data_IF_783188362790
#
_entry.id   IF_783188362790
#
_cell.length_a   1.000
_cell.length_b   1.000
_cell.length_c   1.000
_cell.angle_alpha   90.00
_cell.angle_beta   90.00
_cell.angle_gamma   90.00
#
_symmetry.space_group_name_H-M   'P 1'
#
loop_
_entity.id
_entity.type
_entity.pdbx_description
1 polymer ?
#
# COMPACT_ATOMS: atom_id res chain seq x y z
N UNK A 1 -0.67 -6.51 83.58
CA UNK A 1 -1.20 -5.87 82.31
C UNK A 1 -0.38 -5.38 81.07
N UNK A 2 1.33 -5.28 81.57
CA UNK A 2 1.69 -5.00 79.82
C UNK A 2 1.82 -6.12 79.24
N UNK A 3 1.57 -7.10 79.46
CA UNK A 3 2.12 -8.39 78.82
C UNK A 3 0.58 -8.65 77.92
N UNK A 4 -0.68 -8.34 78.75
CA UNK A 4 -1.96 -8.87 78.06
C UNK A 4 -1.84 -7.70 76.67
N UNK A 5 -1.70 -6.55 77.14
CA UNK A 5 -1.65 -6.02 75.98
C UNK A 5 -1.26 -5.59 74.41
N UNK A 6 -0.13 -6.97 74.60
CA UNK A 6 1.26 -7.14 73.49
C UNK A 6 0.72 -8.37 72.71
N UNK A 7 0.03 -8.82 73.88
CA UNK A 7 -0.91 -10.20 73.14
C UNK A 7 -1.87 -9.86 72.37
N UNK A 8 -2.85 -8.96 73.03
CA UNK A 8 -3.82 -8.50 71.82
C UNK A 8 -3.40 -7.43 71.00
N UNK A 9 -2.24 -6.98 70.91
CA UNK A 9 -2.20 -6.12 69.50
C UNK A 9 -1.50 -7.25 68.45
N UNK A 10 -1.04 -8.50 69.02
CA UNK A 10 -0.50 -9.07 68.48
C UNK A 10 -1.32 -10.04 67.56
N UNK A 11 -2.36 -10.58 67.88
CA UNK A 11 -3.52 -10.77 67.60
C UNK A 11 -4.70 -10.42 66.88
N UNK A 12 -4.49 -9.00 67.21
CA UNK A 12 -4.99 -7.69 66.02
C UNK A 12 -4.41 -7.95 64.79
N UNK A 13 -2.86 -7.85 64.43
CA UNK A 13 -2.23 -7.71 63.94
C UNK A 13 -1.85 -8.56 63.09
N UNK A 14 -2.69 -10.03 63.05
CA UNK A 14 -2.62 -11.11 62.56
C UNK A 14 -4.11 -11.51 61.87
N UNK A 15 -5.56 -10.84 62.32
CA UNK A 15 -6.35 -10.86 61.54
C UNK A 15 -6.29 -9.60 60.50
N UNK A 16 -5.36 -8.98 60.13
CA UNK A 16 -5.50 -7.79 58.99
C UNK A 16 -4.78 -8.97 57.95
N UNK A 17 -3.98 -9.71 57.86
CA UNK A 17 -3.16 -10.51 57.08
C UNK A 17 -3.71 -11.29 56.49
N UNK A 18 -5.35 -11.76 56.66
CA UNK A 18 -6.18 -13.14 55.94
C UNK A 18 -6.90 -12.24 55.79
N UNK A 19 -7.04 -10.99 54.85
CA UNK A 19 -8.23 -10.13 53.88
C UNK A 19 -7.47 -9.41 52.71
N UNK A 20 -6.74 -10.60 52.18
CA UNK A 20 -6.65 -10.46 50.66
C UNK A 20 -6.64 -12.29 49.63
N UNK A 21 -7.03 -12.95 49.81
CA UNK A 21 -7.28 -13.90 49.02
C UNK A 21 -8.43 -12.63 47.70
N UNK A 22 -7.51 -12.16 46.98
CA UNK A 22 -8.32 -11.47 45.62
C UNK A 22 -9.00 -13.06 45.08
N UNK A 23 -10.08 -12.80 44.86
CA UNK A 23 -11.20 -13.67 44.57
C UNK A 23 -10.54 -13.59 42.97
N UNK A 24 -10.24 -13.67 42.43
CA UNK A 24 -9.86 -14.19 41.07
C UNK A 24 -10.99 -14.78 40.22
N UNK A 25 -11.61 -15.59 40.88
CA UNK A 25 -12.32 -16.99 40.61
C UNK A 25 -13.84 -16.44 39.69
N UNK A 26 -13.97 -14.79 39.65
CA UNK A 26 -14.62 -14.27 39.33
C UNK A 26 -14.66 -13.73 37.68
N UNK A 27 -13.07 -13.62 37.30
CA UNK A 27 -12.63 -12.88 36.14
C UNK A 27 -12.47 -14.07 35.20
N UNK A 28 -13.53 -13.65 34.05
CA UNK A 28 -13.37 -14.58 32.79
C UNK A 28 -11.95 -14.95 32.11
N UNK A 29 -11.45 -16.17 32.16
CA UNK A 29 -10.14 -16.59 31.28
C UNK A 29 -10.83 -16.73 30.10
N UNK A 30 -9.92 -16.16 29.21
CA UNK A 30 -10.05 -16.45 28.04
C UNK A 30 -9.82 -18.59 27.54
N UNK A 31 -10.86 -18.72 27.29
CA UNK A 31 -10.71 -20.27 26.60
C UNK A 31 -10.72 -20.35 25.15
N UNK A 32 -9.71 -20.94 24.92
CA UNK A 32 -9.64 -20.37 23.11
C UNK A 32 -10.29 -21.64 22.78
N UNK A 33 -10.88 -21.03 22.03
CA UNK A 33 -12.19 -22.21 20.99
C UNK A 33 -11.45 -23.26 20.41
N UNK A 34 -11.99 -24.26 20.08
CA UNK A 34 -11.34 -25.51 19.33
C UNK A 34 -11.89 -25.04 17.16
N UNK A 35 -12.82 -25.13 17.71
CA UNK A 35 -13.60 -25.13 16.32
C UNK A 35 -14.74 -24.26 16.37
N UNK A 36 -15.37 -24.05 15.39
CA UNK A 36 -16.79 -23.22 15.29
C UNK A 36 -17.15 -23.53 13.49
N UNK A 37 -18.45 -23.41 13.20
CA UNK A 37 -18.94 -23.83 12.06
C UNK A 37 -19.32 -22.58 11.18
N UNK A 38 -19.04 -22.51 9.90
CA UNK A 38 -19.17 -21.59 8.76
C UNK A 38 -20.68 -22.85 7.96
N UNK A 39 -21.88 -22.20 7.66
CA UNK A 39 -22.78 -22.49 7.37
C UNK A 39 -22.46 -22.53 5.78
N UNK A 40 -22.97 -23.58 4.71
CA UNK A 40 -22.80 -23.86 3.50
C UNK A 40 -23.60 -22.52 2.89
N UNK A 41 -22.91 -21.92 2.34
CA UNK A 41 -23.78 -20.93 1.35
C UNK A 41 -25.62 -21.75 1.04
N UNK A 42 -26.45 -21.10 0.44
CA UNK A 42 -27.46 -21.96 0.03
C UNK A 42 -27.58 -21.79 -1.41
N UNK A 43 -26.49 -21.64 -1.98
CA UNK A 43 -26.23 -21.37 -3.57
C UNK A 43 -24.87 -22.44 -3.68
N UNK A 44 -24.48 -22.62 -3.22
CA UNK A 44 -22.90 -23.28 -2.77
C UNK A 44 -23.08 -24.41 -4.13
N UNK A 45 -24.06 -24.58 -4.87
CA UNK A 45 -23.99 -25.84 -5.79
C UNK A 45 -23.97 -25.13 -7.35
N UNK A 46 -24.90 -24.08 -7.17
CA UNK A 46 -24.75 -23.10 -8.13
C UNK A 46 -23.58 -22.06 -8.64
N UNK A 47 -22.85 -21.71 -9.70
CA UNK A 47 -22.08 -21.40 -10.24
C UNK A 47 -22.38 -19.34 -10.25
N UNK A 48 -21.37 -19.04 -8.81
CA UNK A 48 -21.24 -17.66 -8.73
C UNK A 48 -20.40 -17.35 -9.23
N UNK A 49 -21.22 -16.31 -10.23
CA UNK A 49 -20.35 -15.06 -11.33
C UNK A 49 -20.17 -13.82 -10.64
N UNK A 50 -18.38 -13.98 -10.63
CA UNK A 50 -17.77 -12.98 -9.74
C UNK A 50 -17.69 -12.03 -9.94
N UNK A 51 -17.60 -11.98 -11.07
CA UNK A 51 -17.78 -10.14 -12.42
C UNK A 51 -18.78 -10.07 -11.93
N UNK A 52 -19.94 -9.92 -11.64
CA UNK A 52 -21.23 -9.59 -11.90
C UNK A 52 -21.59 -9.53 -10.10
N UNK A 53 -20.68 -9.51 -9.80
CA UNK A 53 -21.13 -9.93 -8.05
C UNK A 53 -20.15 -8.42 -7.53
N UNK A 54 -21.00 -7.95 -6.64
CA UNK A 54 -20.92 -6.70 -5.32
C UNK A 54 -19.94 -7.37 -4.38
N UNK A 55 -20.24 -8.39 -3.70
CA UNK A 55 -20.73 -9.02 -2.48
C UNK A 55 -20.56 -10.81 -2.68
N UNK A 56 -19.84 -11.53 -1.73
CA UNK A 56 -20.32 -12.53 -1.41
C UNK A 56 -20.51 -12.71 -0.11
N UNK A 57 -21.90 -13.63 0.52
CA UNK A 57 -21.92 -13.48 1.74
C UNK A 57 -22.13 -14.81 2.23
N UNK A 58 -21.03 -14.67 3.61
CA UNK A 58 -20.89 -15.84 4.19
C UNK A 58 -21.98 -15.49 5.94
N UNK A 59 -22.22 -16.89 6.52
CA UNK A 59 -22.19 -16.65 7.92
C UNK A 59 -21.58 -17.48 8.75
N UNK A 60 -21.41 -17.60 9.50
CA UNK A 60 -20.96 -18.75 10.78
C UNK A 60 -21.99 -18.94 11.57
N UNK A 61 -22.41 -20.21 12.27
CA UNK A 61 -23.52 -21.09 12.79
C UNK A 61 -23.82 -20.09 13.83
N UNK A 62 -23.06 -20.01 14.67
CA UNK A 62 -22.27 -19.43 16.21
C UNK A 62 -21.39 -18.78 16.67
N UNK A 63 -21.08 -17.61 16.96
CA UNK A 63 -19.92 -17.02 17.73
C UNK A 63 -18.62 -17.83 18.08
N UNK A 64 -17.74 -17.92 18.01
CA UNK A 64 -16.92 -18.87 18.62
C UNK A 64 -16.61 -18.55 20.20
N UNK A 65 -16.53 -19.63 21.54
CA UNK A 65 -16.72 -19.30 22.54
C UNK A 65 -15.46 -18.88 23.03
N UNK A 66 -15.41 -17.79 23.62
CA UNK A 66 -13.47 -17.42 24.10
C UNK A 66 -14.23 -17.14 25.98
N UNK A 67 -15.36 -18.05 26.32
CA UNK A 67 -15.33 -17.48 28.08
C UNK A 67 -15.79 -16.44 27.96
N UNK A 68 -16.40 -16.02 27.70
CA UNK A 68 -16.88 -14.53 27.81
C UNK A 68 -17.34 -13.83 26.62
N UNK A 69 -18.48 -12.40 27.30
CA UNK A 69 -18.58 -11.61 25.43
C UNK A 69 -17.49 -11.18 25.47
N UNK A 70 -16.63 -11.49 24.11
CA UNK A 70 -16.05 -10.43 23.47
C UNK A 70 -16.48 -10.15 22.18
N UNK A 71 -15.71 -9.10 21.52
CA UNK A 71 -16.04 -8.85 19.99
C UNK A 71 -14.96 -9.67 19.23
N UNK A 72 -15.33 -10.63 18.16
CA UNK A 72 -14.60 -11.95 17.44
C UNK A 72 -14.45 -11.01 15.72
N UNK A 73 -13.48 -10.92 15.93
CA UNK A 73 -12.98 -10.56 13.97
C UNK A 73 -12.88 -11.79 13.05
N UNK A 74 -13.85 -12.02 12.21
CA UNK A 74 -13.68 -13.06 11.04
C UNK A 74 -12.97 -12.52 9.94
N UNK A 75 -11.97 -13.17 9.23
CA UNK A 75 -11.52 -13.31 7.94
C UNK A 75 -12.17 -14.41 7.20
N UNK A 76 -12.09 -14.59 5.79
CA UNK A 76 -12.03 -15.55 5.31
C UNK A 76 -10.68 -15.87 4.71
N UNK A 77 -10.43 -17.31 4.63
CA UNK A 77 -9.30 -18.10 3.72
C UNK A 77 -10.26 -19.03 2.74
N UNK A 78 -9.24 -18.62 1.71
CA UNK A 78 -9.43 -19.60 0.43
C UNK A 78 -8.05 -20.00 -0.15
N UNK A 79 -9.09 -21.27 -0.53
CA UNK A 79 -7.96 -22.54 -0.95
C UNK A 79 -8.14 -23.48 -1.89
N UNK A 80 -7.36 -23.53 -2.87
CA UNK A 80 -7.79 -24.40 -4.53
C UNK A 80 -7.92 -26.13 -3.60
N UNK A 81 -7.82 -26.49 -2.95
CA UNK A 81 -7.79 -27.96 -2.59
C UNK A 81 -8.09 -28.35 -1.72
N UNK A 82 -8.38 -27.29 -0.77
CA UNK A 82 -8.71 -28.00 0.36
C UNK A 82 -7.64 -28.29 1.57
N UNK A 83 -6.17 -27.76 0.93
CA UNK A 83 -5.07 -28.27 1.65
C UNK A 83 -4.88 -27.40 2.64
N UNK A 84 -5.51 -26.23 3.18
CA UNK A 84 -4.40 -25.06 4.62
C UNK A 84 -3.52 -25.31 4.58
N UNK A 85 -2.22 -25.51 3.56
CA UNK A 85 -1.11 -25.52 3.93
C UNK A 85 0.07 -24.40 4.60
N UNK A 86 0.25 -24.24 5.65
CA UNK A 86 1.00 -22.80 5.88
C UNK A 86 2.08 -22.62 5.03
N UNK A 87 3.02 -21.09 4.94
CA UNK A 87 3.82 -21.22 4.36
C UNK A 87 4.74 -21.13 5.17
N UNK A 88 5.94 -22.12 4.70
CA UNK A 88 7.35 -22.29 4.91
C UNK A 88 8.36 -20.82 4.35
N UNK A 89 9.83 -21.16 4.73
CA UNK A 89 10.87 -21.01 4.14
C UNK A 89 11.17 -20.57 2.75
N UNK A 90 10.97 -22.35 2.26
CA UNK A 90 10.93 -22.31 0.91
C UNK A 90 9.61 -22.55 0.08
N UNK A 91 8.30 -21.96 0.49
CA UNK A 91 7.16 -22.48 0.51
C UNK A 91 6.00 -21.59 0.68
N UNK A 92 5.44 -20.91 -0.63
CA UNK A 92 4.06 -20.03 -0.40
C UNK A 92 2.67 -20.89 0.75
N UNK A 93 2.08 -20.26 1.89
CA UNK A 93 0.76 -20.97 1.67
C UNK A 93 -0.53 -21.51 0.65
N UNK A 94 -0.67 -22.32 0.70
CA UNK A 94 -1.40 -23.25 -0.24
C UNK A 94 -2.97 -22.12 -0.46
N UNK A 95 -3.15 -20.65 0.59
CA UNK A 95 -4.57 -20.36 0.75
C UNK A 95 -3.87 -18.69 0.67
N UNK A 96 -5.31 -18.38 0.63
CA UNK A 96 -4.89 -16.62 1.07
C UNK A 96 -5.93 -16.06 1.69
N UNK A 97 -5.58 -15.54 2.55
CA UNK A 97 -6.38 -14.70 3.59
C UNK A 97 -6.86 -13.43 3.00
N UNK A 98 -8.07 -13.18 2.86
CA UNK A 98 -9.05 -12.09 2.82
C UNK A 98 -9.02 -10.57 3.13
N UNK A 99 -8.71 -9.51 2.93
CA UNK A 99 -8.32 -8.40 3.36
C UNK A 99 -9.40 -7.83 4.44
N UNK A 100 -11.07 -8.37 3.78
CA UNK A 100 -12.07 -8.16 4.55
C UNK A 100 -11.91 -8.45 6.08
N UNK A 101 -11.83 -7.60 6.87
CA UNK A 101 -12.42 -8.11 8.24
C UNK A 101 -13.60 -7.35 8.60
N UNK A 102 -14.95 -8.76 9.02
CA UNK A 102 -15.84 -9.01 9.70
C UNK A 102 -16.41 -8.69 11.23
N UNK A 103 -16.95 -8.19 11.81
CA UNK A 103 -17.24 -8.07 13.17
C UNK A 103 -18.72 -8.97 13.35
N UNK A 104 -19.57 -9.47 12.40
CA UNK A 104 -20.50 -10.09 12.62
C UNK A 104 -20.34 -11.18 11.91
N UNK A 105 -21.50 -12.22 12.73
CA UNK A 105 -21.54 -13.76 12.23
C UNK A 105 -22.17 -13.67 10.89
N UNK A 106 -22.02 -12.57 10.23
CA UNK A 106 -22.84 -12.43 8.66
C UNK A 106 -21.67 -11.65 8.43
N UNK A 107 -21.02 -12.18 7.11
CA UNK A 107 -20.02 -11.98 6.79
C UNK A 107 -20.44 -11.20 5.17
N UNK A 108 -19.75 -10.17 4.70
CA UNK A 108 -19.98 -9.44 3.24
C UNK A 108 -18.18 -9.76 3.17
N UNK A 109 -18.10 -9.85 1.79
CA UNK A 109 -16.61 -10.33 1.55
C UNK A 109 -17.01 -9.23 0.37
N UNK A 110 -15.81 -8.51 0.18
CA UNK A 110 -15.56 -7.97 -1.32
C UNK A 110 -15.71 -9.13 -2.74
N UNK A 111 -16.41 -8.95 -3.82
CA UNK A 111 -16.33 -9.86 -5.08
C UNK A 111 -15.46 -10.25 -5.71
N UNK A 112 -14.16 -8.53 -5.55
CA UNK A 112 -12.85 -8.02 -6.21
C UNK A 112 -11.96 -8.82 -5.35
N UNK A 113 -11.71 -8.87 -4.16
CA UNK A 113 -10.98 -8.97 -3.36
C UNK A 113 -10.86 -10.72 -3.76
N UNK A 114 -11.83 -11.36 -3.32
CA UNK A 114 -12.71 -12.77 -3.38
C UNK A 114 -11.67 -13.30 -5.17
N UNK A 115 -11.78 -12.63 -5.89
CA UNK A 115 -10.98 -12.86 -7.72
C UNK A 115 -9.68 -12.61 -7.51
N UNK A 116 -9.42 -11.14 -7.15
CA UNK A 116 -7.71 -11.27 -6.85
C UNK A 116 -7.49 -12.17 -6.03
N UNK A 117 -7.74 -12.94 -5.33
CA UNK A 117 -6.60 -14.04 -4.44
C UNK A 117 -7.16 -15.54 -5.06
N UNK A 118 -8.35 -15.45 -6.13
CA UNK A 118 -8.57 -17.04 -6.98
C UNK A 118 -7.42 -16.66 -8.14
N UNK A 119 -7.31 -15.14 -8.56
CA UNK A 119 -6.52 -14.85 -9.84
C UNK A 119 -4.62 -15.46 -9.49
N UNK A 120 -4.67 -14.94 -8.21
CA UNK A 120 -3.25 -15.38 -7.36
C UNK A 120 -2.41 -16.63 -7.04
N UNK A 121 -3.80 -17.31 -6.25
CA UNK A 121 -3.41 -18.54 -6.23
C UNK A 121 -3.47 -19.42 -7.16
N UNK A 122 -3.82 -19.16 -8.78
CA UNK A 122 -3.56 -19.91 -9.36
C UNK A 122 -2.53 -19.56 -10.27
N UNK A 123 -2.21 -18.52 -10.26
CA UNK A 123 -0.88 -18.42 -10.93
C UNK A 123 -1.50 -17.45 -11.98
N UNK A 124 -2.55 -16.70 -12.38
CA UNK A 124 -3.13 -16.29 -13.64
C UNK A 124 -2.40 -14.74 -14.32
N UNK A 125 -1.42 -14.92 -14.98
CA UNK A 125 -0.89 -13.37 -14.97
C UNK A 125 -1.83 -12.47 -16.28
N UNK A 126 -2.81 -12.70 -16.52
CA UNK A 126 -3.68 -12.29 -17.81
C UNK A 126 -5.01 -12.98 -18.00
N UNK A 127 -6.22 -12.34 -18.76
CA UNK A 127 -7.40 -12.52 -18.99
C UNK A 127 -7.39 -14.02 -19.51
N UNK A 128 -6.40 -14.00 -20.64
CA UNK A 128 -6.33 -14.93 -21.35
C UNK A 128 -6.34 -16.70 -20.74
N UNK A 129 -5.59 -16.53 -19.19
CA UNK A 129 -5.25 -17.56 -18.53
C UNK A 129 -6.53 -18.08 -17.90
N UNK A 130 -7.96 -17.12 -17.34
CA UNK A 130 -8.53 -17.61 -16.89
C UNK A 130 -9.82 -18.22 -17.56
N UNK A 131 -10.17 -19.53 -17.21
CA UNK A 131 -11.15 -20.62 -17.66
C UNK A 131 -12.16 -19.85 -17.59
N UNK A 132 -13.05 -20.27 -18.34
CA UNK A 132 -14.46 -19.76 -19.25
C UNK A 132 -15.74 -20.59 -18.15
N UNK A 133 -15.12 -21.81 -18.08
CA UNK A 133 -15.52 -22.32 -17.05
C UNK A 133 -15.64 -22.20 -15.53
N UNK A 134 -16.57 -23.00 -15.03
CA UNK A 134 -16.96 -22.69 -13.19
C UNK A 134 -15.66 -23.68 -12.70
N UNK A 135 -15.54 -22.70 -11.72
CA UNK A 135 -14.17 -23.54 -10.93
C UNK A 135 -14.47 -24.08 -9.54
N UNK A 136 -14.39 -25.15 -8.70
CA UNK A 136 -14.42 -25.17 -7.34
C UNK A 136 -12.92 -24.64 -6.32
N UNK A 137 -13.68 -24.09 -5.52
CA UNK A 137 -12.66 -22.90 -4.43
C UNK A 137 -13.38 -23.75 -2.69
N UNK A 138 -12.58 -23.90 -1.87
CA UNK A 138 -12.37 -24.07 -0.66
C UNK A 138 -12.65 -23.10 -0.07
N UNK A 139 -13.62 -22.38 1.04
CA UNK A 139 -13.10 -21.18 2.24
C UNK A 139 -13.66 -21.97 3.74
N UNK A 140 -12.70 -21.51 4.09
CA UNK A 140 -12.63 -21.59 5.59
C UNK A 140 -12.99 -20.03 6.24
N UNK A 141 -13.63 -19.81 7.85
CA UNK A 141 -13.44 -18.59 8.37
C UNK A 141 -12.42 -18.97 9.41
N UNK A 142 -11.49 -17.78 9.25
CA UNK A 142 -10.26 -17.66 10.49
C UNK A 142 -11.25 -16.56 11.75
N UNK A 143 -11.50 -16.99 13.03
CA UNK A 143 -11.94 -15.94 13.98
C UNK A 143 -10.90 -15.48 14.88
N UNK A 144 -10.96 -14.59 15.54
CA UNK A 144 -9.52 -14.07 16.45
C UNK A 144 -10.53 -12.81 17.46
N UNK A 145 -9.64 -12.71 18.35
CA UNK A 145 -9.71 -11.81 19.38
C UNK A 145 -8.75 -10.51 18.84
N UNK A 146 -8.99 -9.36 18.64
CA UNK A 146 -7.52 -8.09 18.34
C UNK A 146 -6.53 -7.90 19.12
N UNK A 147 -6.82 -8.48 20.73
CA UNK A 147 -5.34 -9.10 21.58
C UNK A 147 -5.27 -10.37 21.49
N UNK A 148 -5.54 -10.88 20.35
CA UNK A 148 -5.04 -12.54 20.44
C UNK A 148 -4.81 -13.03 19.07
N UNK A 149 -4.62 -12.14 18.34
CA UNK A 149 -4.27 -11.98 16.24
C UNK A 149 -3.71 -13.18 15.99
N UNK A 150 -2.84 -13.48 16.62
CA UNK A 150 -1.86 -14.50 16.90
C UNK A 150 -2.14 -15.74 16.74
N UNK A 151 -3.51 -15.93 17.85
CA UNK A 151 -4.05 -17.34 17.98
C UNK A 151 -5.42 -16.86 17.71
N UNK A 152 -5.81 -17.51 15.65
CA UNK A 152 -7.01 -17.36 15.49
C UNK A 152 -7.40 -19.17 15.64
N UNK A 153 -9.08 -18.93 15.86
CA UNK A 153 -9.30 -20.49 15.61
C UNK A 153 -10.26 -20.52 13.87
N UNK A 154 -10.08 -21.73 13.56
CA UNK A 154 -10.41 -21.71 12.13
C UNK A 154 -12.04 -22.83 12.14
N UNK A 155 -12.87 -22.28 11.37
CA UNK A 155 -14.02 -22.94 10.98
C UNK A 155 -13.88 -24.33 10.23
N UNK A 156 -14.78 -25.16 9.70
CA UNK A 156 -14.97 -26.52 8.29
C UNK A 156 -14.45 -25.51 7.45
N UNK A 157 -14.17 -25.61 6.23
CA UNK A 157 -14.24 -25.18 5.08
C UNK A 157 -15.09 -26.06 4.35
N UNK A 158 -15.48 -24.87 3.27
CA UNK A 158 -16.75 -25.50 2.38
C UNK A 158 -16.40 -24.96 1.29
N UNK A 159 -17.45 -25.85 0.43
CA UNK A 159 -16.84 -26.37 -1.10
C UNK A 159 -17.72 -25.09 -2.44
N UNK A 160 -17.32 -24.20 -2.57
CA UNK A 160 -18.37 -23.29 -3.69
C UNK A 160 -17.84 -23.44 -4.71
N UNK A 161 -19.00 -23.08 -5.91
CA UNK A 161 -18.20 -22.97 -7.22
C UNK A 161 -18.68 -21.27 -7.76
N UNK A 162 -17.66 -20.82 -8.50
CA UNK A 162 -17.01 -19.80 -8.85
C UNK A 162 -17.17 -19.59 -10.81
N UNK A 163 -17.67 -18.59 -11.34
CA UNK A 163 -16.76 -18.38 -12.38
C UNK A 163 -15.73 -17.01 -12.34
N UNK A 164 -14.46 -17.68 -12.47
CA UNK A 164 -13.46 -16.84 -12.14
C UNK A 164 -13.30 -15.77 -12.94
N UNK A 165 -12.45 -14.44 -13.04
CA UNK A 165 -12.65 -13.60 -13.82
C UNK A 165 -11.26 -12.94 -13.86
N UNK A 166 -10.48 -12.41 -14.38
CA UNK A 166 -9.15 -11.63 -14.16
C UNK A 166 -9.43 -10.15 -13.47
N UNK A 167 -9.21 -10.00 -12.65
CA UNK A 167 -9.03 -8.43 -11.88
C UNK A 167 -7.45 -7.79 -12.05
N UNK A 168 -6.95 -7.30 -13.07
CA UNK A 168 -5.59 -7.09 -12.56
C UNK A 168 -5.75 -5.71 -11.51
N UNK A 169 -4.10 -5.37 -11.07
CA UNK A 169 -4.32 -4.94 -9.66
C UNK A 169 -3.76 -3.56 -10.33
N UNK A 170 -4.49 -2.42 -9.50
CA UNK A 170 -4.63 -1.15 -9.87
C UNK A 170 -3.01 -0.83 -9.65
N UNK A 171 -2.43 0.10 -11.27
CA UNK A 171 -1.14 0.63 -10.78
C UNK A 171 -1.36 1.85 -9.32
N UNK A 172 -0.32 2.18 -8.80
CA UNK A 172 -0.17 2.99 -7.55
C UNK A 172 -0.46 3.97 -8.19
N UNK A 173 -1.39 5.09 -7.57
CA UNK A 173 -2.04 6.61 -7.85
C UNK A 173 -0.78 7.16 -7.58
N UNK A 174 -0.10 7.36 -8.75
CA UNK A 174 0.98 8.29 -8.37
C UNK A 174 0.43 10.07 -8.38
N UNK A 175 0.46 10.70 -7.08
CA UNK A 175 0.33 12.44 -7.27
C UNK A 175 1.54 12.61 -7.48
N UNK A 176 1.21 13.93 -8.24
CA UNK A 176 2.30 14.90 -8.76
C UNK A 176 2.06 16.17 -8.21
N UNK A 177 3.63 17.12 -7.89
CA UNK A 177 3.19 18.22 -7.35
C UNK A 177 3.21 19.27 -8.84
N UNK A 178 3.02 20.66 -8.33
CA UNK A 178 2.53 21.42 -9.20
C UNK A 178 2.41 23.22 -8.59
N UNK A 179 3.10 23.69 -8.94
CA UNK A 179 3.51 25.14 -7.99
C UNK A 179 4.49 25.46 -8.25
N UNK A 180 5.04 26.92 -7.77
CA UNK A 180 5.91 27.49 -7.48
C UNK A 180 6.66 27.02 -6.42
N UNK A 181 6.29 26.52 -5.59
CA UNK A 181 7.20 25.85 -4.41
C UNK A 181 7.69 24.52 -4.63
N UNK A 182 7.11 23.57 -5.53
CA UNK A 182 7.61 22.69 -5.43
C UNK A 182 8.29 22.40 -7.19
N UNK A 183 7.47 22.77 -8.03
CA UNK A 183 8.12 22.64 -9.57
C UNK A 183 8.15 23.86 -10.52
N UNK A 184 8.28 25.13 -9.94
CA UNK A 184 8.65 26.26 -9.52
C UNK A 184 7.90 27.12 -11.14
N UNK A 185 6.57 26.65 -11.31
CA UNK A 185 5.83 26.84 -11.71
C UNK A 185 4.23 26.16 -11.52
N UNK A 186 3.18 27.15 -12.16
CA UNK A 186 2.28 26.36 -12.12
C UNK A 186 1.24 25.70 -13.66
N UNK A 187 2.35 25.52 -14.50
CA UNK A 187 2.19 24.40 -15.89
C UNK A 187 1.79 22.63 -15.50
N UNK A 188 0.49 22.56 -15.89
CA UNK A 188 0.18 21.19 -15.28
C UNK A 188 -0.28 20.44 -16.70
N UNK A 189 0.50 20.68 -17.71
CA UNK A 189 0.68 19.92 -18.79
C UNK A 189 1.12 18.47 -18.66
N UNK A 190 0.27 17.39 -19.10
CA UNK A 190 0.22 16.59 -19.04
C UNK A 190 1.88 15.29 -20.10
N UNK A 191 1.98 16.30 -21.35
CA UNK A 191 3.06 15.83 -22.03
C UNK A 191 4.18 16.67 -21.31
N UNK A 192 4.33 17.08 -20.48
CA UNK A 192 5.36 17.90 -19.30
C UNK A 192 5.95 17.53 -18.14
N UNK A 193 5.68 16.54 -17.92
CA UNK A 193 6.15 15.65 -16.62
C UNK A 193 7.70 15.69 -16.33
N UNK A 194 8.23 15.57 -15.19
CA UNK A 194 9.82 16.52 -15.06
C UNK A 194 10.55 17.51 -14.92
N UNK A 195 9.42 18.20 -15.86
CA UNK A 195 9.37 20.10 -15.97
C UNK A 195 8.71 20.60 -15.29
N UNK A 196 7.56 20.71 -15.65
CA UNK A 196 6.19 21.34 -15.02
C UNK A 196 5.65 20.08 -13.72
N UNK A 197 5.58 19.49 -13.93
CA UNK A 197 4.95 18.01 -13.29
C UNK A 197 5.97 17.29 -12.20
N UNK A 198 5.90 16.78 -10.77
CA UNK A 198 6.97 15.93 -10.55
C UNK A 198 6.21 14.90 -9.93
N UNK A 199 6.41 13.49 -10.02
CA UNK A 199 5.61 12.80 -9.33
C UNK A 199 6.58 12.42 -7.86
N UNK A 200 5.68 11.87 -7.06
CA UNK A 200 5.94 11.41 -5.97
C UNK A 200 6.36 10.01 -6.10
N UNK A 201 7.26 9.33 -5.06
CA UNK A 201 8.03 7.99 -5.26
C UNK A 201 6.98 7.11 -4.21
N UNK A 202 6.66 5.29 -4.85
CA UNK A 202 6.29 4.64 -3.43
C UNK A 202 7.49 5.13 -2.50
N UNK A 203 7.00 4.99 -1.53
CA UNK A 203 8.15 4.34 -0.28
C UNK A 203 8.42 2.90 -0.33
N UNK A 204 10.40 2.77 -0.04
CA UNK A 204 10.46 1.43 -0.39
C UNK A 204 10.15 0.75 0.39
N UNK A 205 9.76 -0.77 -0.34
CA UNK A 205 9.37 -1.87 0.94
C UNK A 205 7.88 -1.58 1.26
N UNK A 206 7.08 -0.57 0.81
CA UNK A 206 5.72 -0.31 1.29
C UNK A 206 4.61 -0.79 0.12
N UNK A 207 3.94 -1.60 1.02
CA UNK A 207 2.94 -2.04 0.29
C UNK A 207 1.64 -1.30 -0.18
N UNK A 208 1.08 -1.23 -1.49
CA UNK A 208 -0.10 -0.50 -1.32
C UNK A 208 -1.12 -1.52 -1.99
N UNK A 209 -2.12 -0.82 -1.96
CA UNK A 209 -3.95 -1.24 -2.00
C UNK A 209 -3.86 -1.84 -3.60
N UNK A 210 -3.19 -2.84 -3.79
CA UNK A 210 -3.37 -3.39 -5.52
C UNK A 210 -5.43 -3.34 -5.64
N UNK A 211 -6.49 -2.72 -5.09
CA UNK A 211 -8.09 -3.01 -5.42
C UNK A 211 -7.34 -1.31 -6.12
N UNK A 212 -7.17 -0.05 -4.93
CA UNK A 212 -7.42 1.24 -5.49
C UNK A 212 -5.86 2.18 -6.06
N UNK A 213 -5.17 1.22 -5.65
CA UNK A 213 -3.57 1.99 -5.91
C UNK A 213 -3.24 2.93 -5.05
N UNK A 214 -4.15 2.60 -4.06
CA UNK A 214 -3.57 3.72 -2.52
C UNK A 214 -2.71 2.89 -1.68
N UNK A 215 -1.27 4.35 -1.22
CA UNK A 215 -0.20 3.81 -0.73
C UNK A 215 0.54 4.95 -0.14
N UNK A 216 1.76 3.91 0.51
CA UNK A 216 2.47 6.07 0.80
C UNK A 216 4.04 5.75 -0.10
N UNK A 217 3.85 6.86 -0.42
CA UNK A 217 4.74 8.15 -1.53
C UNK A 217 5.57 9.09 -0.49
N UNK A 218 6.69 9.12 -1.36
CA UNK A 218 7.72 10.12 -0.70
C UNK A 218 7.96 10.73 -1.18
N UNK A 219 8.45 11.78 -1.05
CA UNK A 219 9.55 12.88 -2.17
C UNK A 219 10.14 13.61 -1.21
N UNK A 220 12.06 13.08 -2.13
CA UNK A 220 12.92 14.48 -0.59
C UNK A 220 13.00 15.35 -2.75
N UNK A 221 13.49 16.74 -2.24
CA UNK A 221 14.23 18.15 -3.08
C UNK A 221 13.78 19.08 -2.38
N UNK A 222 14.20 20.07 -3.67
CA UNK A 222 14.57 21.50 -3.45
C UNK A 222 12.95 21.91 -3.88
N UNK A 223 12.57 22.56 -2.59
CA UNK A 223 11.19 23.82 -2.45
C UNK A 223 11.30 25.07 -1.98
N UNK A 224 11.12 26.04 -2.86
CA UNK A 224 11.15 27.29 -2.78
C UNK A 224 9.58 27.66 -1.31
N UNK A 225 10.28 29.04 -0.82
CA UNK A 225 9.03 29.44 0.15
C UNK A 225 8.28 29.87 -0.84
N UNK A 226 7.47 29.49 -1.66
CA UNK A 226 6.18 29.66 -2.91
C UNK A 226 4.90 28.40 -2.08
N UNK A 227 3.74 28.90 -2.81
CA UNK A 227 2.89 27.92 -2.99
C UNK A 227 3.10 26.57 -3.79
N UNK A 228 2.26 25.60 -3.52
CA UNK A 228 1.86 24.45 -4.27
C UNK A 228 0.84 23.37 -3.61
N UNK A 229 0.59 22.54 -4.96
CA UNK A 229 -0.28 20.97 -4.07
C UNK A 229 0.15 20.28 -5.08
N UNK A 230 -0.91 18.95 -4.94
CA UNK A 230 -0.81 17.85 -5.48
C UNK A 230 -1.52 17.48 -6.72
N UNK A 231 -1.76 16.90 -8.08
CA UNK A 231 -2.81 16.79 -8.55
C UNK A 231 -2.69 15.21 -9.08
N UNK A 232 -3.58 14.27 -9.54
CA UNK A 232 -3.39 12.88 -9.47
C UNK A 232 -2.93 12.40 -11.33
N UNK A 233 -3.62 13.78 -12.43
CA UNK A 233 -3.62 13.38 -13.41
C UNK A 233 -3.13 14.81 -14.32
N UNK A 234 -1.73 14.64 -14.12
CA UNK A 234 -1.39 16.01 -15.45
C UNK A 234 -1.92 16.17 -16.39
N UNK A 235 -2.20 17.21 -16.57
CA UNK A 235 -3.23 18.10 -17.38
C UNK A 235 -4.71 18.19 -16.99
N UNK A 236 -4.82 17.93 -15.86
CA UNK A 236 -6.41 17.79 -15.34
C UNK A 236 -6.13 18.55 -14.07
N UNK A 237 -6.94 19.29 -13.49
CA UNK A 237 -6.94 19.87 -12.00
C UNK A 237 -7.72 19.22 -11.04
N UNK A 238 -7.90 18.21 -11.28
CA UNK A 238 -9.05 17.51 -10.49
C UNK A 238 -8.96 16.49 -11.30
N UNK A 239 -8.88 14.89 -9.83
CA UNK A 239 -8.48 15.45 -8.57
C UNK A 239 -7.40 15.93 -7.79
N UNK A 240 -7.39 17.08 -7.17
CA UNK A 240 -6.27 17.40 -5.87
C UNK A 240 -6.16 17.16 -4.75
N UNK A 241 -5.03 17.45 -4.22
CA UNK A 241 -4.55 17.46 -2.60
C UNK A 241 -4.01 18.87 -2.31
N UNK A 242 -4.94 19.67 -1.62
CA UNK A 242 -4.20 20.57 -0.21
C UNK A 242 -4.53 21.27 0.76
N UNK A 243 -4.49 22.41 1.30
CA UNK A 243 -4.72 22.48 2.51
C UNK A 243 -6.12 23.12 2.33
N UNK A 244 -6.24 22.96 3.91
CA UNK A 244 -7.77 24.11 4.66
C UNK A 244 -7.77 25.72 3.88
N UNK A 245 -6.10 25.91 5.00
CA UNK A 245 -5.28 27.05 4.92
C UNK A 245 -3.74 27.13 4.46
N UNK A 246 -3.60 28.12 3.54
CA UNK A 246 -1.70 27.95 3.15
C UNK A 246 -1.36 28.01 4.26
N UNK A 247 -0.52 26.99 4.20
CA UNK A 247 0.46 26.99 5.58
C UNK A 247 1.81 25.69 4.89
N UNK A 248 2.69 25.43 5.98
CA UNK A 248 3.94 24.43 5.65
C UNK A 248 3.54 23.29 5.85
N UNK A 249 2.23 22.94 6.74
CA UNK A 249 1.21 21.99 7.11
C UNK A 249 0.01 22.15 7.62
N UNK A 250 -0.66 21.33 7.93
CA UNK A 250 -2.37 21.73 8.21
C UNK A 250 -3.18 20.84 7.69
N UNK A 251 -4.55 20.97 7.99
CA UNK A 251 -5.78 20.02 7.69
C UNK A 251 -5.89 19.84 6.41
N UNK A 252 -5.73 18.62 5.75
CA UNK A 252 -5.69 18.35 4.10
C UNK A 252 -7.06 18.48 3.55
N UNK A 253 -7.11 19.27 2.97
CA UNK A 253 -8.27 19.15 1.84
C UNK A 253 -8.50 18.73 0.15
N UNK A 254 -8.88 17.61 -0.06
CA UNK A 254 -9.30 16.81 -1.13
C UNK A 254 -10.39 17.75 -1.93
N UNK A 255 -10.20 17.52 -3.47
CA UNK A 255 -10.76 18.84 -4.09
C UNK A 255 -11.13 17.35 -5.16
N UNK A 256 -12.66 16.51 -5.38
CA UNK A 256 -13.04 15.83 -6.05
C UNK A 256 -13.66 16.81 -7.27
N UNK A 257 -13.93 16.20 -8.36
CA UNK A 257 -14.26 16.72 -9.62
C UNK A 257 -15.49 17.69 -9.37
N UNK A 258 -15.18 19.04 -9.50
CA UNK A 258 -16.73 19.79 -9.33
C UNK A 258 -16.31 20.66 -8.21
N UNK A 259 -15.40 20.20 -7.21
CA UNK A 259 -15.14 20.72 -6.02
C UNK A 259 -14.62 22.36 -5.29
N UNK A 260 -14.71 22.71 -4.36
CA UNK A 260 -13.93 23.78 -3.88
C UNK A 260 -12.33 23.45 -4.17
N UNK A 261 -11.63 24.42 -4.89
CA UNK A 261 -10.52 24.72 -4.85
C UNK A 261 -9.39 24.97 -3.50
N UNK A 262 -8.93 23.82 -2.89
CA UNK A 262 -7.98 23.84 -1.67
C UNK A 262 -7.05 25.14 -2.07
N UNK A 263 -6.54 25.34 -0.13
CA UNK A 263 -5.60 26.08 -0.34
C UNK A 263 -4.16 25.38 -0.64
N UNK A 264 -2.79 25.94 -0.25
CA UNK A 264 -1.39 25.37 -0.50
C UNK A 264 -0.47 24.97 0.40
N UNK A 265 0.00 24.21 0.36
CA UNK A 265 1.04 24.15 0.60
C UNK A 265 2.21 25.21 0.53
N UNK A 266 2.82 25.26 1.57
CA UNK A 266 3.60 26.38 1.64
C UNK A 266 5.07 26.42 2.40
N UNK A 267 6.29 26.50 1.82
CA UNK A 267 7.33 26.18 2.94
C UNK A 267 7.77 27.42 3.69
N UNK A 268 8.33 27.41 4.78
CA UNK A 268 8.68 28.66 5.54
C UNK A 268 9.38 29.52 4.98
N UNK A 269 10.74 28.44 4.62
CA UNK A 269 11.37 29.08 3.85
C UNK A 269 11.86 28.27 2.45
N UNK A 270 12.79 28.63 1.65
CA UNK A 270 13.28 27.86 0.79
C UNK A 270 14.90 26.64 0.87
N UNK A 271 14.65 25.75 0.78
CA UNK A 271 15.96 24.46 0.86
C UNK A 271 15.23 23.20 0.74
N UNK A 272 16.21 22.39 1.29
CA UNK A 272 15.48 20.76 0.80
C UNK A 272 14.47 20.12 1.95
N UNK A 273 13.27 19.41 1.37
CA UNK A 273 12.45 19.04 2.24
C UNK A 273 12.16 17.53 1.91
N UNK A 274 11.91 16.85 2.65
CA UNK A 274 11.18 15.33 2.72
C UNK A 274 9.79 15.20 3.02
N UNK A 275 8.43 15.32 1.64
CA UNK A 275 7.40 15.36 1.65
C UNK A 275 6.84 13.63 1.47
N UNK A 276 5.99 13.53 3.00
CA UNK A 276 5.18 12.00 3.10
C UNK A 276 4.06 12.09 2.61
N UNK A 277 3.83 11.30 2.19
CA UNK A 277 1.99 11.28 1.06
C UNK A 277 1.71 9.67 1.77
N UNK A 278 0.45 9.60 2.01
CA UNK A 278 -0.04 8.53 2.66
C UNK A 278 -1.40 8.95 2.11
N UNK A 279 -1.92 7.96 1.22
CA UNK A 279 -3.56 8.00 0.92
C UNK A 279 -4.17 6.58 1.09
N UNK A 280 -3.50 5.83 1.58
CA UNK A 280 -4.20 4.14 2.52
C UNK A 280 -5.30 4.70 2.89
N UNK A 281 -6.63 3.83 2.69
CA UNK A 281 -8.13 3.89 3.45
C UNK A 281 -8.79 4.88 2.93
N UNK A 282 -8.83 5.57 1.81
CA UNK A 282 -9.01 7.00 0.79
C UNK A 282 -9.13 8.24 1.78
N UNK A 283 -9.33 9.06 1.19
CA UNK A 283 -9.49 10.18 1.47
C UNK A 283 -9.91 10.81 3.20
N UNK A 284 -10.50 10.08 3.42
CA UNK A 284 -11.20 10.17 5.16
C UNK A 284 -9.71 10.16 5.97
N UNK A 285 -8.49 9.16 5.48
CA UNK A 285 -7.63 8.69 6.20
C UNK A 285 -6.34 8.89 5.49
N UNK A 286 -6.89 9.68 4.67
CA UNK A 286 -5.37 10.45 3.98
C UNK A 286 -4.38 11.11 4.96
N UNK A 287 -2.81 11.33 4.95
CA UNK A 287 -2.20 12.21 5.43
C UNK A 287 -1.02 12.41 4.61
N UNK A 288 -0.63 13.72 5.29
CA UNK A 288 0.66 14.46 4.43
C UNK A 288 1.48 15.00 5.45
N UNK A 289 2.86 15.36 5.12
CA UNK A 289 3.45 15.68 5.79
C UNK A 289 4.76 16.67 5.07
N UNK A 290 4.95 18.04 5.39
CA UNK A 290 6.05 18.63 4.48
C UNK A 290 7.23 18.57 5.78
N UNK A 291 8.62 18.32 6.28
CA UNK A 291 9.55 18.20 6.62
C UNK A 291 10.77 18.91 6.07
N UNK A 292 11.72 19.51 7.07
CA UNK A 292 12.88 19.94 6.86
C UNK A 292 13.74 18.75 6.54
N UNK A 293 14.46 18.67 4.81
CA UNK A 293 15.78 17.54 5.28
C UNK A 293 16.73 17.58 6.03
N UNK A 294 17.11 17.25 6.98
CA UNK A 294 18.10 16.74 7.66
C UNK A 294 19.77 16.34 7.54
N UNK A 295 19.62 15.53 6.70
CA UNK A 295 20.91 15.19 5.82
C UNK A 295 22.17 15.44 5.74
N UNK A 296 22.75 14.98 4.66
CA UNK A 296 24.20 15.96 3.92
C UNK A 296 23.40 16.51 2.86
N UNK A 297 23.87 17.80 2.89
CA UNK A 297 23.51 18.67 1.35
C UNK A 297 23.98 17.64 -0.06
N UNK A 298 22.60 17.84 -0.60
CA UNK A 298 23.00 16.70 -1.83
C UNK A 298 23.91 17.18 -3.02
N UNK A 299 24.37 16.51 -3.22
CA UNK A 299 25.09 15.94 -4.46
C UNK A 299 24.27 16.92 -5.57
N UNK A 300 24.95 17.47 -6.02
CA UNK A 300 23.88 18.32 -7.52
C UNK A 300 25.28 17.24 -8.32
N UNK A 301 24.51 16.87 -9.57
CA UNK A 301 25.21 16.50 -10.72
C UNK A 301 25.27 16.51 -12.11
N UNK A 302 26.27 16.92 -12.62
CA UNK A 302 26.01 18.03 -13.85
C UNK A 302 25.34 17.32 -15.37
N UNK A 303 25.57 15.76 -15.22
CA UNK A 303 24.97 15.30 -16.11
C UNK A 303 24.46 13.98 -16.21
N UNK A 304 23.29 13.10 -16.39
CA UNK A 304 22.84 11.71 -16.23
C UNK A 304 22.61 11.70 -17.62
N UNK A 305 22.39 10.29 -17.67
CA UNK A 305 22.24 9.63 -19.30
C UNK A 305 21.70 7.95 -19.22
N UNK A 306 20.66 7.84 -20.18
CA UNK A 306 20.32 6.53 -19.95
C UNK A 306 20.80 5.86 -20.97
N UNK A 307 21.25 4.75 -20.95
CA UNK A 307 21.97 3.34 -21.81
C UNK A 307 21.23 1.82 -21.42
N UNK A 308 21.70 1.34 -22.54
CA UNK A 308 21.40 0.10 -22.66
C UNK A 308 21.69 -0.71 -23.59
N UNK A 309 20.79 -1.88 -23.90
CA UNK A 309 21.13 -2.71 -24.95
C UNK A 309 21.14 -2.00 -26.34
N UNK A 310 19.97 -1.36 -26.77
CA UNK A 310 20.26 -0.74 -28.30
C UNK A 310 21.13 0.25 -28.56
N UNK A 311 21.40 0.93 -27.63
CA UNK A 311 23.04 1.58 -28.61
C UNK A 311 24.43 0.78 -27.42
N UNK A 312 24.03 -0.64 -27.42
CA UNK A 312 25.44 -1.39 -26.87
C UNK A 312 26.35 -0.07 -25.71
N UNK A 313 25.67 0.34 -24.87
CA UNK A 313 25.87 0.56 -23.14
C UNK A 313 26.56 1.63 -22.87
N UNK A 314 26.68 3.14 -23.87
CA UNK A 314 26.94 4.29 -23.78
C UNK A 314 27.69 4.45 -25.09
N UNK A 315 27.19 3.55 -26.26
CA UNK A 315 28.09 4.26 -27.36
C UNK A 315 26.96 5.69 -27.84
N UNK A 316 26.20 5.55 -28.38
CA UNK A 316 25.15 6.56 -28.35
C UNK A 316 24.26 6.83 -27.15
N UNK A 317 24.24 7.11 -26.13
CA UNK A 317 23.70 7.45 -25.05
C UNK A 317 22.35 8.36 -25.18
N UNK A 318 21.60 8.37 -24.31
CA UNK A 318 20.50 9.13 -24.32
C UNK A 318 20.61 10.11 -23.26
N UNK A 319 20.61 11.47 -23.56
CA UNK A 319 20.88 12.28 -22.28
C UNK A 319 20.07 13.00 -21.76
N UNK A 320 19.89 12.93 -20.53
CA UNK A 320 18.80 14.06 -19.74
C UNK A 320 19.03 14.90 -19.69
N UNK A 321 17.59 15.99 -19.31
CA UNK A 321 17.67 17.25 -19.34
C UNK A 321 17.79 17.87 -18.16
N UNK A 322 18.41 18.33 -17.12
CA UNK A 322 18.09 18.80 -16.25
C UNK A 322 16.41 19.59 -16.25
N UNK A 323 15.88 19.29 -14.61
CA UNK A 323 14.58 20.39 -14.14
C UNK A 323 15.67 21.89 -13.74
N UNK A 324 15.39 22.93 -14.54
CA UNK A 324 15.96 24.34 -14.22
C UNK A 324 15.03 24.84 -12.42
N UNK A 325 14.30 23.72 -12.06
CA UNK A 325 14.20 24.30 -10.42
C UNK A 325 14.70 23.39 -9.75
N UNK A 326 14.65 22.25 -9.94
CA UNK A 326 15.33 21.26 -8.91
C UNK A 326 16.11 20.51 -10.03
N UNK A 327 17.75 20.82 -9.42
CA UNK A 327 18.68 20.23 -10.24
C UNK A 327 18.92 18.58 -9.69
N UNK A 328 17.64 18.29 -8.94
CA UNK A 328 17.63 16.05 -8.64
C UNK A 328 16.76 15.58 -9.90
N UNK A 329 16.28 15.98 -10.57
CA UNK A 329 15.18 15.79 -11.56
C UNK A 329 15.54 16.38 -12.59
N UNK A 330 15.18 14.88 -13.63
CA UNK A 330 15.97 14.71 -14.92
C UNK A 330 14.97 13.91 -15.56
N UNK A 331 14.49 14.65 -16.70
CA UNK A 331 13.85 13.94 -17.92
C UNK A 331 13.90 13.92 -19.39
N UNK A 332 13.49 13.21 -20.21
CA UNK A 332 13.61 13.11 -21.64
C UNK A 332 12.65 12.37 -22.61
N UNK A 333 12.71 12.46 -23.70
CA UNK A 333 12.20 11.82 -24.44
C UNK A 333 12.41 10.55 -25.13
N UNK A 334 12.04 9.83 -25.01
CA UNK A 334 13.07 8.10 -25.97
C UNK A 334 12.14 7.00 -26.16
N UNK A 335 12.16 6.69 -27.28
CA UNK A 335 11.53 5.39 -28.12
C UNK A 335 12.58 4.76 -28.70
N UNK A 336 11.94 3.59 -28.08
CA UNK A 336 12.70 2.03 -28.48
C UNK A 336 11.92 1.05 -29.01
N UNK A 337 12.11 1.18 -30.37
CA UNK A 337 11.36 0.10 -31.38
C UNK A 337 11.11 -1.52 -31.17
N UNK A 338 11.84 -2.28 -29.90
CA UNK A 338 11.86 -2.99 -29.72
C UNK A 338 11.91 -3.53 -28.25
N UNK A 339 11.46 -4.28 -27.34
CA UNK A 339 11.49 -4.77 -26.02
C UNK A 339 13.34 -4.80 -25.61
N UNK A 340 13.53 -4.00 -24.69
CA UNK A 340 15.09 -3.75 -24.36
C UNK A 340 15.51 -3.85 -22.60
N UNK A 341 16.52 -3.00 -22.17
CA UNK A 341 16.37 -2.78 -21.08
C UNK A 341 18.20 -1.56 -21.18
N UNK A 342 18.07 -1.36 -19.74
CA UNK A 342 19.25 -0.32 -19.71
C UNK A 342 18.93 0.26 -18.10
N UNK A 343 20.02 1.14 -17.96
CA UNK A 343 20.38 1.87 -16.51
C UNK A 343 20.31 3.43 -17.03
N UNK A 344 20.07 4.48 -15.84
CA UNK A 344 20.94 5.42 -15.86
C UNK A 344 22.08 5.37 -14.99
N UNK A 345 23.02 6.41 -15.77
CA UNK A 345 24.72 6.45 -15.16
C UNK A 345 24.95 8.08 -15.35
N UNK A 346 25.96 8.01 -14.19
CA UNK A 346 26.47 9.68 -14.24
C UNK A 346 27.57 10.02 -14.78
N UNK A 347 27.81 10.47 -15.77
CA UNK A 347 29.42 11.38 -15.72
C UNK A 347 29.95 10.34 -16.98
N UNK A 348 29.52 9.65 -18.15
CA UNK A 348 29.79 8.39 -18.22
C UNK A 348 30.51 7.42 -17.85
N UNK A 349 30.27 7.12 -16.52
CA UNK A 349 31.03 6.46 -15.47
C UNK A 349 29.57 5.35 -14.94
N UNK A 350 30.33 4.27 -14.31
CA UNK A 350 29.39 3.68 -13.33
C UNK A 350 29.34 3.57 -12.40
N UNK A 351 30.48 4.41 -11.26
CA UNK A 351 30.52 4.60 -10.15
C UNK A 351 28.85 5.38 -9.32
N UNK A 352 28.45 6.04 -10.02
CA UNK A 352 27.08 6.65 -9.88
C UNK A 352 26.05 6.32 -11.01
N UNK A 353 25.47 4.87 -10.55
CA UNK A 353 24.48 4.24 -11.57
C UNK A 353 23.26 4.06 -11.13
N UNK A 354 21.81 3.77 -11.61
CA UNK A 354 20.94 3.73 -10.96
C UNK A 354 19.69 2.37 -12.30
N UNK A 355 19.65 0.92 -11.75
CA UNK A 355 19.08 0.35 -12.41
C UNK A 355 17.99 0.17 -11.78
N UNK A 356 16.96 -1.31 -12.24
CA UNK A 356 15.29 -1.16 -11.34
C UNK A 356 15.29 -2.80 -11.79
N UNK A 357 14.11 -3.17 -10.69
CA UNK A 357 13.18 -4.26 -11.35
C UNK A 357 11.90 -3.85 -11.80
N UNK A 358 11.29 -2.83 -11.74
CA UNK A 358 10.11 -2.43 -11.66
C UNK A 358 9.99 -1.33 -13.29
N UNK A 359 8.89 -1.52 -13.77
CA UNK A 359 8.35 -0.78 -14.85
C UNK A 359 6.69 -0.74 -15.07
N UNK A 360 6.29 0.37 -15.43
CA UNK A 360 6.38 1.64 -15.68
C UNK A 360 7.69 2.55 -14.85
N UNK A 361 7.52 2.54 -13.79
CA UNK A 361 8.50 3.25 -12.14
C UNK A 361 9.21 2.02 -11.45
N UNK A 362 10.29 2.66 -10.94
CA UNK A 362 10.48 2.07 -9.81
C UNK A 362 11.83 2.72 -9.30
N UNK A 363 12.54 2.16 -8.02
CA UNK A 363 13.62 2.31 -6.89
C UNK A 363 15.04 1.80 -7.81
N UNK A 364 15.82 2.72 -7.21
CA UNK A 364 17.27 2.07 -7.50
C UNK A 364 17.45 0.20 -7.05
N UNK A 365 17.90 -0.88 -8.10
CA UNK A 365 18.36 -2.36 -7.97
C UNK A 365 20.06 -2.08 -8.60
N UNK A 366 20.29 -2.88 -8.43
CA UNK A 366 21.91 -3.37 -9.33
C UNK A 366 21.20 -3.89 -10.66
N UNK A 367 20.08 -4.29 -11.15
CA UNK A 367 19.33 -4.81 -11.90
C UNK A 367 19.27 -4.04 -13.65
N UNK A 368 19.30 -4.43 -14.68
CA UNK A 368 18.43 -3.64 -15.65
C UNK A 368 17.06 -3.36 -15.64
N UNK A 369 17.05 -2.15 -16.14
CA UNK A 369 15.38 -1.92 -16.42
C UNK A 369 14.59 -2.35 -17.38
N UNK A 370 13.96 -2.83 -17.56
CA UNK A 370 13.38 -3.72 -18.50
C UNK A 370 11.80 -3.42 -19.40
N UNK A 371 12.60 -2.45 -20.08
CA UNK A 371 11.46 -1.65 -21.33
C UNK A 371 11.04 -2.20 -22.07
N UNK A 372 9.38 -2.32 -22.71
CA UNK A 372 8.80 -2.70 -23.62
C UNK A 372 8.43 -1.60 -24.54
N UNK A 373 8.69 -2.02 -25.99
CA UNK A 373 8.68 -1.28 -27.40
C UNK A 373 7.60 0.29 -27.14
N UNK A 374 8.33 1.10 -27.40
CA UNK A 374 6.90 2.15 -27.18
C UNK A 374 8.15 3.44 -27.43
N UNK A 375 7.20 4.82 -27.00
CA UNK A 375 7.32 6.25 -26.96
C UNK A 375 6.91 6.57 -25.93
N UNK A 376 7.96 7.14 -24.88
CA UNK A 376 8.32 7.53 -23.18
C UNK A 376 8.58 9.04 -22.82
N UNK A 377 7.98 9.40 -22.37
CA UNK A 377 8.73 10.73 -20.97
C UNK A 377 9.67 9.81 -20.27
N UNK A 378 10.25 9.59 -19.82
CA UNK A 378 11.45 8.91 -19.34
C UNK A 378 11.77 10.34 -17.89
N UNK A 379 11.29 10.44 -16.65
CA UNK A 379 11.94 11.26 -15.46
C UNK A 379 12.10 10.64 -14.51
N UNK A 380 13.43 10.95 -13.85
CA UNK A 380 14.52 10.26 -13.33
C UNK A 380 14.70 11.62 -12.01
N UNK A 381 14.69 10.84 -10.57
CA UNK A 381 14.97 11.72 -9.32
C UNK A 381 16.21 11.18 -9.35
N UNK A 382 17.52 11.34 -9.06
CA UNK A 382 18.63 11.34 -8.49
C UNK A 382 18.95 11.16 -7.57
N UNK A 383 18.25 11.80 -6.42
CA UNK A 383 18.28 12.42 -5.19
C UNK A 383 17.18 10.75 -4.31
N UNK A 384 16.25 11.13 -4.80
CA UNK A 384 15.47 9.64 -4.15
C UNK A 384 15.85 8.29 -4.89
N UNK A 385 16.02 8.05 -6.12
CA UNK A 385 16.93 7.29 -7.34
C UNK A 385 15.90 6.46 -7.21
N UNK A 386 15.00 6.68 -7.94
CA UNK A 386 13.54 6.54 -8.63
C UNK A 386 13.10 6.94 -10.22
N UNK A 387 12.31 6.41 -10.73
CA UNK A 387 12.66 6.37 -12.47
C UNK A 387 11.04 6.32 -12.44
N UNK A 388 10.47 6.88 -13.79
CA UNK A 388 9.08 6.85 -14.11
C UNK A 388 9.64 6.81 -15.78
N UNK A 389 8.57 5.69 -16.60
CA UNK A 389 8.23 6.09 -18.11
C UNK A 389 6.76 6.09 -18.07
N UNK A 390 6.49 7.61 -18.50
CA UNK A 390 5.36 7.63 -19.00
C UNK A 390 4.84 7.53 -20.30
N UNK A 391 3.63 7.06 -21.29
CA UNK A 391 3.55 6.46 -22.12
C UNK A 391 3.55 7.56 -22.97
N UNK A 392 4.26 7.87 -23.85
CA UNK A 392 3.94 9.06 -24.81
C UNK A 392 2.46 8.58 -26.09
N UNK A 393 1.54 9.20 -26.05
CA UNK A 393 0.21 9.38 -27.35
C UNK A 393 1.10 9.88 -28.40
#
# INVERSE_FOLDING_TARGET
>A
MKKLNILVSLFAGLLILTGCETDNDSNPTVQMPKDFVLNEPANASNPITLEQSEKLFFSVKEQPAYGYTAAVNYQLEVDLNDAWTEATENTEASYITLEDVCTSVKMEIGAIGFAKAIVKLNGWGAKEDVPETAIEVYVRAKAYLSSLADKPCYSNSVKIKIYPYYVADAAPQLWFFVGNGAVGNWNNGAGDMGNSTIPLALVADAEYDSGTGEGEFTYTGYFAADQFKLVLNPGNWEPMWGLEADGENGTLKYRAPGGADPACWKPSAAGYYTFSFNSTGGTASTKAELKPYTGDTPKVFDHWEFVGVWEGWGVTPIVLTQNAFNPHIWYVDAEFAEDTEGKFRCDANWTDECGGDGFPYGLKTSNNIKIPAGSYRIVFNDLNRCYYFFVKE
#
